data_IF_124516999636
#
_entry.id   IF_124516999636
#
_cell.length_a   1.000
_cell.length_b   1.000
_cell.length_c   1.000
_cell.angle_alpha   90.00
_cell.angle_beta   90.00
_cell.angle_gamma   90.00
#
_symmetry.space_group_name_H-M   'P 1'
#
loop_
_entity.id
_entity.type
_entity.pdbx_description
1 polymer ?
#
# COMPACT_ATOMS: atom_id res chain seq x y z
N UNK A 1 -24.26 2.95 52.05
CA UNK A 1 -24.04 4.30 52.91
C UNK A 1 -24.22 5.11 51.36
N UNK A 2 -25.62 6.03 50.76
CA UNK A 2 -25.21 6.64 50.01
C UNK A 2 -24.71 7.92 49.99
N UNK A 3 -23.83 8.32 48.62
CA UNK A 3 -23.32 9.37 48.28
C UNK A 3 -24.22 10.90 48.27
N UNK A 4 -24.35 11.82 49.13
CA UNK A 4 -24.55 13.06 48.72
C UNK A 4 -24.68 13.61 46.98
N UNK A 5 -25.58 14.35 46.83
CA UNK A 5 -24.93 15.17 45.27
C UNK A 5 -23.68 15.58 45.24
N UNK A 6 -23.57 16.30 46.79
CA UNK A 6 -22.39 17.07 46.60
C UNK A 6 -21.14 16.47 46.40
N UNK A 7 -21.08 15.11 46.91
CA UNK A 7 -20.23 14.03 47.20
C UNK A 7 -20.32 13.42 45.90
N UNK A 8 -21.21 13.01 45.27
CA UNK A 8 -21.14 12.64 43.83
C UNK A 8 -20.48 13.68 42.97
N UNK A 9 -20.17 14.69 42.84
CA UNK A 9 -19.67 15.76 42.17
C UNK A 9 -18.46 15.71 41.99
N UNK A 10 -17.58 15.69 43.63
CA UNK A 10 -16.55 15.81 43.87
C UNK A 10 -15.47 14.64 44.20
N UNK A 11 -16.49 13.22 43.57
CA UNK A 11 -15.66 12.17 42.92
C UNK A 11 -14.89 12.40 42.31
N UNK A 12 -13.12 12.03 42.91
CA UNK A 12 -12.07 12.10 42.12
C UNK A 12 -11.85 11.35 41.17
N UNK A 13 -12.02 10.10 41.14
CA UNK A 13 -12.34 8.96 39.93
C UNK A 13 -13.99 8.69 39.87
N UNK A 14 -14.94 9.04 39.27
CA UNK A 14 -16.12 8.55 39.76
C UNK A 14 -16.47 7.22 39.15
N UNK A 15 -15.50 6.96 37.77
CA UNK A 15 -15.53 5.46 37.63
C UNK A 15 -15.25 4.61 38.32
N UNK A 16 -14.40 4.69 39.18
CA UNK A 16 -13.98 3.44 40.33
C UNK A 16 -15.32 3.48 41.67
N UNK A 17 -15.69 4.35 41.76
CA UNK A 17 -16.67 5.06 42.81
C UNK A 17 -18.23 4.16 42.46
N UNK A 18 -18.79 4.69 41.19
CA UNK A 18 -19.96 4.46 40.41
C UNK A 18 -19.89 3.52 38.97
N UNK A 19 -19.00 3.22 38.37
CA UNK A 19 -18.35 2.70 37.28
C UNK A 19 -19.18 0.72 37.04
N UNK A 20 -19.54 0.17 38.96
CA UNK A 20 -20.11 -0.93 38.71
C UNK A 20 -21.71 -0.64 38.85
N UNK A 21 -22.80 -2.23 38.66
CA UNK A 21 -23.94 -2.03 38.20
C UNK A 21 -24.61 -1.36 39.36
N UNK A 22 -24.61 -2.07 40.25
CA UNK A 22 -24.89 -1.75 41.85
C UNK A 22 -24.76 -0.46 42.06
N UNK A 23 -23.46 0.12 42.64
CA UNK A 23 -23.34 1.79 42.71
C UNK A 23 -24.25 2.46 41.59
N UNK A 24 -24.25 1.96 40.22
CA UNK A 24 -24.89 2.92 39.60
C UNK A 24 -26.76 3.30 39.83
N UNK A 25 -26.97 1.66 40.26
CA UNK A 25 -28.61 1.85 40.87
C UNK A 25 -29.24 1.76 41.77
N UNK A 26 -27.93 2.23 43.04
CA UNK A 26 -28.29 2.44 44.62
C UNK A 26 -28.50 4.19 44.11
N UNK A 27 -27.29 4.68 43.66
CA UNK A 27 -27.87 5.93 43.15
C UNK A 27 -28.24 6.36 41.99
N UNK A 28 -29.21 6.20 41.33
CA UNK A 28 -30.09 6.60 40.34
C UNK A 28 -30.95 7.65 40.54
N UNK A 29 -31.84 8.03 41.93
CA UNK A 29 -32.36 9.08 42.26
C UNK A 29 -31.61 10.11 41.91
N UNK A 30 -30.28 10.15 42.63
CA UNK A 30 -29.32 11.12 42.91
C UNK A 30 -29.12 11.40 42.10
N UNK A 31 -28.37 10.51 40.70
CA UNK A 31 -28.18 10.61 39.62
C UNK A 31 -29.01 11.52 38.65
N UNK A 32 -30.03 11.58 38.51
CA UNK A 32 -31.34 11.90 37.96
C UNK A 32 -31.47 13.00 38.11
N UNK A 33 -31.61 13.61 39.53
CA UNK A 33 -31.24 15.32 40.00
C UNK A 33 -30.78 16.39 39.54
N UNK A 34 -29.15 15.71 39.41
CA UNK A 34 -28.41 16.74 38.41
C UNK A 34 -28.44 17.45 37.35
N UNK A 35 -28.28 18.38 37.17
CA UNK A 35 -28.56 19.38 36.22
C UNK A 35 -27.82 18.71 34.63
N UNK A 36 -28.54 19.06 33.55
CA UNK A 36 -28.17 19.09 32.29
C UNK A 36 -26.38 18.50 31.99
N UNK A 37 -26.15 19.71 32.73
CA UNK A 37 -24.57 19.78 32.30
C UNK A 37 -23.78 19.10 33.93
N UNK A 38 -24.04 18.94 34.60
CA UNK A 38 -23.89 18.03 36.04
C UNK A 38 -23.91 16.67 35.35
N UNK A 39 -25.01 16.54 34.47
CA UNK A 39 -25.00 15.01 34.36
C UNK A 39 -23.68 15.20 33.23
N UNK A 40 -23.71 15.35 32.61
CA UNK A 40 -22.75 15.79 30.77
C UNK A 40 -21.51 15.76 31.65
N UNK A 41 -21.02 16.83 32.49
CA UNK A 41 -19.34 16.52 33.03
C UNK A 41 -19.39 14.90 33.83
N UNK A 42 -20.52 14.55 34.36
CA UNK A 42 -19.95 13.39 35.54
C UNK A 42 -19.57 12.19 34.66
N UNK A 43 -21.04 12.04 33.54
CA UNK A 43 -20.81 11.11 32.38
C UNK A 43 -19.19 11.41 31.88
N UNK A 44 -18.97 12.28 31.35
CA UNK A 44 -17.53 12.03 30.57
C UNK A 44 -16.23 12.24 31.37
N UNK A 45 -16.30 12.08 32.57
CA UNK A 45 -15.24 11.93 33.75
C UNK A 45 -15.28 10.29 33.71
N UNK A 46 -16.63 9.55 34.18
CA UNK A 46 -16.48 8.46 34.47
C UNK A 46 -16.61 7.84 32.91
N UNK A 47 -16.51 7.71 31.72
CA UNK A 47 -15.70 7.82 30.59
C UNK A 47 -14.82 7.81 30.05
N UNK A 48 -14.09 8.99 30.38
CA UNK A 48 -12.14 9.23 30.41
C UNK A 48 -11.58 7.93 31.04
N UNK A 49 -11.88 7.77 32.89
CA UNK A 49 -11.44 7.47 33.78
C UNK A 49 -11.79 6.29 33.49
N UNK A 50 -12.32 5.45 32.88
CA UNK A 50 -12.76 4.31 32.18
C UNK A 50 -11.77 3.02 31.44
N UNK A 51 -10.72 2.60 32.04
CA UNK A 51 -9.60 1.78 31.22
C UNK A 51 -10.35 1.54 29.88
N UNK A 52 -9.70 1.42 28.96
CA UNK A 52 -9.50 1.19 27.53
C UNK A 52 -10.54 -0.67 27.58
N UNK A 53 -9.40 -1.65 28.73
CA UNK A 53 -9.90 -3.47 29.12
C UNK A 53 -11.05 -3.24 29.37
N UNK A 54 -11.62 -2.40 30.06
CA UNK A 54 -13.38 -2.50 30.84
C UNK A 54 -13.80 -2.17 30.14
N UNK A 55 -13.69 -0.86 29.26
CA UNK A 55 -14.92 -0.53 28.57
C UNK A 55 -15.98 -0.84 27.83
N UNK A 56 -15.27 -2.19 27.57
CA UNK A 56 -16.96 -3.48 26.83
C UNK A 56 -17.92 -3.87 28.29
N UNK A 57 -17.15 -4.18 29.24
CA UNK A 57 -17.71 -4.61 30.26
C UNK A 57 -18.78 -3.30 31.26
N UNK A 58 -18.14 -1.77 30.87
CA UNK A 58 -18.97 -0.86 31.16
C UNK A 58 -19.82 -0.59 30.51
N UNK A 59 -20.09 -1.03 28.81
CA UNK A 59 -21.37 -0.34 28.02
C UNK A 59 -21.69 -1.24 28.62
N UNK A 60 -21.97 -2.61 29.09
CA UNK A 60 -23.01 -3.74 29.67
C UNK A 60 -23.86 -3.23 30.78
N UNK A 61 -22.53 -3.09 31.59
CA UNK A 61 -23.32 -2.42 32.62
C UNK A 61 -24.45 -0.70 32.65
N UNK A 62 -24.08 0.27 31.86
CA UNK A 62 -24.44 1.08 31.04
C UNK A 62 -25.88 0.77 30.52
N UNK A 63 -26.21 -0.67 29.80
CA UNK A 63 -27.37 -1.38 28.75
C UNK A 63 -28.17 -1.61 29.85
N UNK A 64 -27.57 -2.49 31.00
CA UNK A 64 -28.01 -2.66 31.91
C UNK A 64 -29.15 -2.53 33.06
N UNK A 65 -28.35 -0.87 33.47
CA UNK A 65 -29.11 0.42 33.73
C UNK A 65 -30.16 1.44 33.67
N UNK A 66 -29.92 0.80 31.69
CA UNK A 66 -30.86 1.83 31.06
C UNK A 66 -32.40 1.41 31.49
N UNK A 67 -33.23 2.38 31.36
CA UNK A 67 -34.27 2.54 32.01
C UNK A 67 -35.07 2.93 30.15
N UNK A 68 -36.13 1.74 29.87
CA UNK A 68 -36.87 1.97 28.75
C UNK A 68 -37.86 3.21 28.92
N UNK A 69 -38.24 3.55 27.84
CA UNK A 69 -39.58 4.94 27.87
C UNK A 69 -39.51 5.58 29.21
N UNK A 70 -38.42 6.84 29.43
CA UNK A 70 -37.78 7.79 30.31
C UNK A 70 -38.70 9.14 29.10
N UNK A 71 -39.41 9.37 29.93
CA UNK A 71 -40.58 10.95 29.80
C UNK A 71 -38.92 11.95 29.20
N UNK A 72 -38.24 12.02 30.04
CA UNK A 72 -36.90 12.98 30.24
C UNK A 72 -35.92 12.10 29.91
N UNK A 73 -34.05 13.07 29.83
CA UNK A 73 -33.58 12.45 29.76
C UNK A 73 -32.59 11.99 31.12
N UNK A 74 -32.27 10.81 31.26
CA UNK A 74 -31.74 10.08 32.34
C UNK A 74 -30.44 10.42 32.63
N UNK A 75 -29.55 10.31 33.50
CA UNK A 75 -28.18 9.78 34.07
C UNK A 75 -27.45 8.75 32.82
N UNK A 76 -27.94 7.59 32.93
CA UNK A 76 -27.70 6.75 31.85
C UNK A 76 -27.88 6.91 30.58
N UNK A 77 -29.18 8.03 29.94
CA UNK A 77 -29.20 8.07 28.55
C UNK A 77 -27.73 8.68 28.08
N UNK A 78 -27.76 10.21 28.66
CA UNK A 78 -25.87 11.20 29.05
C UNK A 78 -24.93 9.89 28.89
N UNK A 79 -25.05 8.83 29.96
CA UNK A 79 -24.06 8.44 30.27
C UNK A 79 -23.52 7.37 28.89
N UNK A 80 -24.75 6.51 28.22
CA UNK A 80 -24.58 5.71 27.31
C UNK A 80 -24.15 6.87 26.10
N UNK A 81 -24.23 7.97 25.86
CA UNK A 81 -23.98 8.99 24.30
C UNK A 81 -22.27 8.53 24.83
N UNK A 82 -21.93 9.53 26.04
CA UNK A 82 -20.70 9.67 26.32
C UNK A 82 -19.79 8.53 26.45
N UNK A 83 -20.53 7.27 26.44
CA UNK A 83 -19.83 5.96 26.23
C UNK A 83 -19.68 5.88 24.59
N UNK A 84 -20.43 6.08 24.00
CA UNK A 84 -20.53 5.88 22.40
C UNK A 84 -19.65 6.61 21.94
N UNK A 85 -19.37 7.80 22.07
CA UNK A 85 -18.19 8.58 21.20
C UNK A 85 -16.76 7.93 21.80
N UNK A 86 -16.85 7.72 22.62
CA UNK A 86 -14.87 6.64 23.44
C UNK A 86 -15.04 5.32 22.54
N UNK A 87 -16.35 4.97 22.42
CA UNK A 87 -16.08 3.31 22.01
C UNK A 87 -16.26 3.26 20.59
N UNK A 88 -16.68 4.63 19.86
CA UNK A 88 -16.42 4.65 18.15
C UNK A 88 -14.96 5.31 17.82
N UNK A 89 -14.71 5.61 18.81
CA UNK A 89 -13.23 6.97 18.57
C UNK A 89 -12.05 4.75 18.73
N UNK A 90 -12.00 4.10 19.67
CA UNK A 90 -11.46 2.95 19.44
C UNK A 90 -11.79 1.90 18.57
N UNK A 91 -12.88 2.17 18.22
CA UNK A 91 -13.66 1.28 16.99
C UNK A 91 -13.10 0.92 15.64
N UNK A 92 -12.13 2.71 15.46
CA UNK A 92 -11.24 2.82 14.45
C UNK A 92 -10.27 2.16 14.78
N UNK A 93 -9.81 1.74 16.08
CA UNK A 93 -8.12 1.20 16.19
C UNK A 93 -8.48 -0.82 16.39
N UNK A 94 -9.84 -0.88 16.07
CA UNK A 94 -10.15 -2.12 16.51
C UNK A 94 -9.69 -2.78 15.13
N UNK A 95 -8.45 -3.53 15.02
CA UNK A 95 -8.08 -4.56 14.17
C UNK A 95 -8.91 -5.42 13.31
N UNK A 96 -9.78 -6.10 14.12
CA UNK A 96 -11.22 -6.53 13.29
C UNK A 96 -11.75 -5.76 12.56
N UNK A 97 -11.99 -5.01 12.88
CA UNK A 97 -13.06 -3.75 11.76
C UNK A 97 -11.83 -3.74 10.75
N UNK A 98 -12.22 -4.44 9.37
CA UNK A 98 -12.05 -4.36 8.26
C UNK A 98 -12.02 -2.61 7.63
N UNK A 99 -13.32 -2.03 8.02
CA UNK A 99 -13.95 -0.95 7.35
C UNK A 99 -13.69 0.29 8.55
N UNK A 100 -12.62 0.43 8.68
CA UNK A 100 -13.14 1.52 10.20
C UNK A 100 -13.69 2.95 9.41
N UNK A 101 -13.71 3.00 8.78
CA UNK A 101 -14.21 4.43 7.78
C UNK A 101 -15.16 4.38 7.66
N UNK A 102 -15.81 3.93 7.74
CA UNK A 102 -17.48 3.49 7.42
C UNK A 102 -18.15 4.35 8.83
N UNK A 103 -17.59 3.94 10.36
CA UNK A 103 -17.59 4.72 10.96
C UNK A 103 -17.48 6.15 10.97
N UNK A 104 -16.96 7.05 9.71
CA UNK A 104 -16.66 8.85 9.60
C UNK A 104 -17.59 8.40 8.73
N UNK A 105 -18.56 7.46 7.98
CA UNK A 105 -19.09 7.60 6.64
C UNK A 105 -20.68 8.25 6.94
N UNK A 106 -21.70 8.31 6.21
CA UNK A 106 -22.88 8.83 6.19
C UNK A 106 -23.65 7.64 6.97
N UNK A 107 -24.03 6.24 7.17
CA UNK A 107 -24.81 5.51 7.67
C UNK A 107 -24.23 5.39 9.21
N UNK A 108 -23.06 5.21 9.60
CA UNK A 108 -22.56 5.07 10.46
C UNK A 108 -22.21 6.33 11.63
N UNK A 109 -21.91 7.23 11.13
CA UNK A 109 -21.93 8.52 11.61
C UNK A 109 -22.77 9.63 11.87
N UNK A 110 -22.60 9.82 13.47
CA UNK A 110 -23.37 10.56 13.99
C UNK A 110 -22.78 12.03 14.58
N UNK A 111 -22.98 13.19 13.65
CA UNK A 111 -22.32 13.93 13.59
C UNK A 111 -22.69 14.98 15.31
N UNK A 112 -23.95 14.97 15.35
CA UNK A 112 -24.06 15.71 16.65
C UNK A 112 -24.01 15.23 17.82
N UNK A 113 -23.73 13.37 18.03
CA UNK A 113 -23.08 13.25 19.31
C UNK A 113 -21.53 13.72 19.33
N UNK A 114 -20.55 13.92 18.32
CA UNK A 114 -19.39 14.36 18.85
C UNK A 114 -19.32 15.54 18.62
N UNK A 115 -20.37 16.36 17.98
CA UNK A 115 -20.33 17.91 18.24
C UNK A 115 -20.25 18.19 19.46
N UNK A 116 -21.77 17.49 20.34
CA UNK A 116 -22.47 17.36 21.91
C UNK A 116 -20.82 17.44 22.45
N UNK A 117 -20.07 16.04 22.81
CA UNK A 117 -19.45 15.51 23.08
C UNK A 117 -17.60 15.87 22.73
N UNK A 118 -17.68 17.11 21.94
CA UNK A 118 -16.17 17.36 21.42
C UNK A 118 -15.10 17.75 22.38
N UNK A 119 -15.48 17.85 23.90
CA UNK A 119 -14.07 17.87 24.82
C UNK A 119 -13.90 16.85 25.32
N UNK A 120 -14.54 15.75 25.06
CA UNK A 120 -14.35 14.37 25.44
C UNK A 120 -13.60 13.36 24.20
N UNK A 121 -14.50 13.65 22.95
CA UNK A 121 -13.52 13.30 21.74
C UNK A 121 -12.31 13.37 21.76
N UNK A 122 -12.04 14.97 21.58
CA UNK A 122 -10.41 15.59 21.82
C UNK A 122 -9.80 14.70 22.92
N UNK A 123 -10.09 14.82 23.91
CA UNK A 123 -9.39 14.04 25.12
C UNK A 123 -9.05 12.95 24.89
N UNK A 124 -9.86 11.69 23.77
CA UNK A 124 -10.23 10.15 23.82
C UNK A 124 -8.66 10.06 22.64
N UNK A 125 -9.05 11.21 21.73
CA UNK A 125 -7.97 11.32 20.41
C UNK A 125 -6.53 11.62 20.92
N UNK A 126 -6.18 12.62 21.86
CA UNK A 126 -4.97 12.90 22.14
C UNK A 126 -3.70 11.55 22.44
N UNK A 127 -3.95 10.61 22.46
CA UNK A 127 -2.93 9.81 22.45
C UNK A 127 -3.15 8.72 21.83
N UNK A 128 -4.14 8.85 20.25
CA UNK A 128 -4.47 7.76 19.33
C UNK A 128 -4.55 8.22 17.98
N UNK A 129 -4.25 10.12 17.68
CA UNK A 129 -4.88 10.33 16.46
C UNK A 129 -3.95 10.14 15.41
N UNK A 130 -1.92 9.73 15.79
CA UNK A 130 -1.04 8.83 14.62
C UNK A 130 -1.79 7.09 14.33
N UNK A 131 -2.00 6.64 15.18
CA UNK A 131 -2.25 5.48 15.10
C UNK A 131 -3.81 4.97 14.32
N UNK A 132 -4.38 6.23 14.75
CA UNK A 132 -5.97 6.19 14.18
C UNK A 132 -5.49 6.80 12.20
N UNK A 133 -4.85 7.75 12.01
CA UNK A 133 -4.46 8.45 11.21
C UNK A 133 -3.96 7.23 9.53
N UNK A 134 -3.05 6.92 10.42
CA UNK A 134 -2.29 5.33 9.42
C UNK A 134 -3.45 4.29 9.58
N UNK A 135 -4.06 3.93 10.33
CA UNK A 135 -5.10 2.43 9.96
C UNK A 135 -5.98 3.19 9.01
N UNK A 136 -6.07 4.48 9.18
CA UNK A 136 -7.67 5.09 7.96
C UNK A 136 -6.92 5.18 7.04
N UNK A 137 -5.83 5.50 6.50
CA UNK A 137 -4.88 5.43 5.35
C UNK A 137 -4.96 4.20 4.97
N UNK A 138 -4.37 3.09 6.13
CA UNK A 138 -4.10 1.69 5.25
C UNK A 138 -5.23 0.89 4.87
N UNK A 139 -6.45 1.46 5.40
CA UNK A 139 -7.90 0.74 5.26
C UNK A 139 -9.12 1.32 4.66
N UNK A 140 -8.84 2.76 4.09
CA UNK A 140 -9.69 3.59 3.44
C UNK A 140 -9.92 3.52 1.86
N UNK A 141 -10.35 3.06 1.04
CA UNK A 141 -10.67 2.75 -0.17
C UNK A 141 -10.41 4.67 -0.90
N UNK A 142 -9.81 4.45 -1.87
CA UNK A 142 -8.84 5.86 -2.27
C UNK A 142 -10.35 6.49 -2.85
N UNK A 143 -11.65 6.23 -3.37
CA UNK A 143 -12.55 7.01 -4.11
C UNK A 143 -13.22 7.59 -2.44
N UNK A 144 -13.08 6.87 -1.60
CA UNK A 144 -13.63 7.29 0.16
C UNK A 144 -13.03 8.26 0.63
N UNK A 145 -11.58 8.55 0.69
CA UNK A 145 -10.68 9.37 1.54
C UNK A 145 -10.76 10.62 2.01
N UNK A 146 -11.37 11.31 0.42
CA UNK A 146 -11.66 13.09 0.24
C UNK A 146 -12.89 12.98 1.22
N UNK A 147 -14.00 12.05 1.10
CA UNK A 147 -15.12 11.95 2.01
C UNK A 147 -14.72 11.57 3.50
N UNK A 148 -14.29 10.87 3.47
CA UNK A 148 -13.60 11.22 5.36
C UNK A 148 -13.20 12.35 5.68
N UNK A 149 -11.64 12.75 4.76
CA UNK A 149 -11.22 13.94 5.71
C UNK A 149 -12.15 15.16 5.56
N UNK A 150 -13.03 14.85 4.72
CA UNK A 150 -14.17 16.40 5.23
C UNK A 150 -14.72 16.08 6.11
N UNK A 151 -15.36 14.63 6.30
CA UNK A 151 -16.50 14.24 7.98
C UNK A 151 -15.56 14.69 8.56
N UNK A 152 -13.82 14.49 8.75
CA UNK A 152 -13.22 14.72 10.29
C UNK A 152 -13.46 15.99 10.40
N UNK A 153 -12.48 17.08 9.67
CA UNK A 153 -12.31 18.10 9.19
C UNK A 153 -14.22 18.86 9.57
N UNK A 154 -14.54 18.46 9.40
CA UNK A 154 -16.18 19.18 10.04
C UNK A 154 -16.59 19.05 11.76
N UNK A 155 -16.10 18.14 12.06
CA UNK A 155 -16.17 17.76 13.47
C UNK A 155 -15.01 18.40 14.57
N UNK A 156 -13.89 17.90 13.70
CA UNK A 156 -12.46 18.63 14.18
C UNK A 156 -11.66 19.33 13.63
N UNK A 157 -12.73 20.76 13.11
CA UNK A 157 -11.85 21.73 12.31
C UNK A 157 -10.54 22.14 13.48
N UNK A 158 -9.57 22.39 12.35
CA UNK A 158 -7.79 22.79 13.01
C UNK A 158 -7.74 21.89 14.26
N UNK A 159 -8.09 21.00 14.26
CA UNK A 159 -7.19 19.87 15.21
C UNK A 159 -6.19 19.22 14.63
N UNK A 160 -5.47 18.54 15.75
CA UNK A 160 -3.92 17.71 14.78
C UNK A 160 -4.48 16.33 14.78
N UNK A 161 -6.05 16.04 14.73
CA UNK A 161 -6.38 14.57 14.10
C UNK A 161 -6.45 14.79 12.87
N UNK A 162 -7.67 16.02 12.48
CA UNK A 162 -7.75 16.11 10.98
C UNK A 162 -6.58 16.40 10.05
N UNK A 163 -5.71 17.47 10.95
CA UNK A 163 -4.47 17.26 9.71
C UNK A 163 -3.51 15.73 9.75
N UNK A 164 -3.46 15.32 11.10
CA UNK A 164 -2.83 13.92 10.98
C UNK A 164 -3.67 13.00 9.78
N UNK A 165 -4.76 13.23 9.82
CA UNK A 165 -5.74 12.28 8.67
C UNK A 165 -5.14 12.96 7.15
N UNK A 166 -5.38 14.13 7.09
CA UNK A 166 -5.06 14.89 6.05
C UNK A 166 -3.55 14.54 5.13
N UNK A 167 -2.84 14.44 6.31
CA UNK A 167 -1.37 13.80 6.27
C UNK A 167 -1.01 12.70 5.72
N UNK A 168 -1.46 11.72 6.73
CA UNK A 168 -1.41 10.21 6.88
C UNK A 168 -2.42 9.68 4.89
N UNK A 169 -3.12 10.14 4.53
CA UNK A 169 -4.10 9.66 3.57
C UNK A 169 -3.09 10.98 1.92
N UNK A 170 -2.66 11.98 2.27
CA UNK A 170 -1.54 12.62 1.26
C UNK A 170 -0.34 11.49 0.81
N UNK A 171 0.29 11.14 2.35
CA UNK A 171 1.44 10.01 1.97
C UNK A 171 0.46 9.03 1.60
N UNK A 172 -0.07 8.55 1.78
CA UNK A 172 -0.87 6.89 1.22
C UNK A 172 -0.88 7.03 -0.28
N UNK A 173 -1.26 7.90 -0.37
CA UNK A 173 -1.70 8.71 -1.92
C UNK A 173 -0.24 8.42 -2.80
N UNK A 174 0.49 8.85 -2.70
CA UNK A 174 1.80 9.39 -2.90
C UNK A 174 2.76 8.17 -2.96
N UNK A 175 2.66 7.27 -1.81
CA UNK A 175 3.32 5.82 -2.04
C UNK A 175 2.51 4.91 -2.92
N UNK A 176 1.11 4.90 -3.16
CA UNK A 176 0.29 4.14 -4.20
C UNK A 176 0.85 4.63 -5.53
N UNK A 177 1.18 5.58 -5.55
CA UNK A 177 0.79 6.53 -7.38
C UNK A 177 2.38 6.52 -7.48
N UNK A 178 2.83 7.25 -6.75
CA UNK A 178 4.34 7.28 -7.10
C UNK A 178 5.72 6.12 -6.81
N UNK A 179 5.84 6.03 -5.37
CA UNK A 179 6.45 5.04 -5.12
C UNK A 179 6.49 3.73 -5.44
N UNK A 180 5.42 3.36 -5.56
CA UNK A 180 4.76 1.84 -6.20
C UNK A 180 4.79 1.66 -8.18
N UNK A 181 4.33 3.55 -8.41
CA UNK A 181 3.99 3.97 -9.92
C UNK A 181 5.50 3.52 -10.75
N UNK A 182 5.47 4.03 -11.72
CA UNK A 182 6.25 3.93 -12.54
C UNK A 182 7.48 5.07 -12.46
N UNK A 183 7.41 5.65 -11.73
CA UNK A 183 8.19 7.32 -11.47
C UNK A 183 8.72 7.48 -9.98
N UNK A 184 9.39 6.48 -9.38
CA UNK A 184 9.54 6.42 -7.75
C UNK A 184 10.27 7.16 -7.45
N UNK A 185 10.92 8.32 -8.12
CA UNK A 185 11.58 9.12 -8.17
C UNK A 185 10.81 10.60 -7.85
N UNK A 186 9.79 10.42 -8.16
CA UNK A 186 8.51 11.63 -7.76
C UNK A 186 8.22 11.78 -6.53
N UNK A 187 7.91 10.53 -6.07
CA UNK A 187 7.71 10.64 -4.48
C UNK A 187 8.37 11.43 -3.88
N UNK A 188 9.95 11.72 -3.75
CA UNK A 188 10.70 12.26 -2.78
C UNK A 188 10.78 13.89 -3.78
N UNK A 189 9.68 14.00 -4.69
CA UNK A 189 10.39 15.51 -4.90
C UNK A 189 8.53 16.03 -5.27
N UNK A 190 7.94 15.49 -4.44
CA UNK A 190 6.50 15.75 -4.37
C UNK A 190 5.84 17.05 -3.33
N UNK A 191 5.47 17.81 -3.10
CA UNK A 191 5.31 19.01 -2.18
C UNK A 191 4.42 17.86 -0.83
N UNK A 192 4.25 17.08 -1.02
CA UNK A 192 3.62 16.37 0.16
C UNK A 192 4.61 15.23 1.07
N UNK A 193 6.03 15.15 0.27
CA UNK A 193 6.94 14.76 0.55
C UNK A 193 7.65 15.07 1.91
N UNK A 194 7.66 14.91 3.62
CA UNK A 194 8.14 15.21 4.98
C UNK A 194 9.02 14.09 4.94
N UNK A 195 10.27 13.81 5.77
CA UNK A 195 11.21 12.63 6.30
C UNK A 195 10.20 13.02 8.04
N UNK A 196 9.61 13.55 8.24
CA UNK A 196 8.91 13.47 9.55
C UNK A 196 7.44 12.94 9.30
N UNK A 197 6.83 13.06 8.65
CA UNK A 197 5.39 12.65 8.02
C UNK A 197 5.53 11.10 7.91
N UNK A 198 6.98 10.74 7.20
CA UNK A 198 7.19 9.27 6.43
C UNK A 198 7.67 8.73 7.43
N UNK A 199 8.41 9.19 8.72
CA UNK A 199 9.15 8.42 9.75
C UNK A 199 7.34 8.30 11.30
N UNK A 200 6.56 9.30 10.98
CA UNK A 200 5.44 9.31 11.68
C UNK A 200 4.08 8.17 11.32
N UNK A 201 3.87 8.27 10.11
CA UNK A 201 3.25 6.79 9.66
C UNK A 201 4.02 6.15 9.08
N UNK A 202 5.02 5.61 9.57
CA UNK A 202 5.99 4.23 8.97
C UNK A 202 5.51 3.20 8.79
N UNK A 203 4.15 2.96 9.34
CA UNK A 203 3.44 1.58 8.85
C UNK A 203 3.27 1.21 7.37
N UNK A 204 2.45 2.60 6.78
CA UNK A 204 2.41 3.13 5.42
C UNK A 204 3.01 2.27 4.38
N UNK A 205 4.23 2.32 4.68
CA UNK A 205 5.45 1.42 4.14
C UNK A 205 5.82 0.10 3.84
N UNK A 206 4.86 -0.78 4.62
CA UNK A 206 4.73 -2.46 5.30
C UNK A 206 4.44 -3.02 3.72
N UNK A 207 3.62 -1.61 2.89
CA UNK A 207 3.13 -2.46 1.47
C UNK A 207 4.17 -2.60 0.19
N UNK A 208 5.71 -1.66 0.60
CA UNK A 208 6.39 -1.93 -0.22
C UNK A 208 7.54 -3.25 0.32
N UNK A 209 6.87 -3.71 1.00
CA UNK A 209 7.89 -5.57 1.53
C UNK A 209 7.72 -6.35 0.22
N UNK A 210 8.87 -6.94 -0.21
CA UNK A 210 8.80 -7.73 -1.17
C UNK A 210 8.51 -7.10 -2.56
N UNK A 211 9.27 -5.99 -3.04
CA UNK A 211 8.91 -5.08 -3.63
C UNK A 211 10.38 -3.86 -3.81
N UNK A 212 11.29 -4.22 -3.40
CA UNK A 212 12.36 -3.53 -2.74
C UNK A 212 13.42 -3.45 -4.03
N UNK A 213 13.37 -5.09 -4.57
CA UNK A 213 14.17 -4.83 -5.75
C UNK A 213 14.11 -4.23 -7.06
N UNK A 214 12.51 -4.34 -7.61
CA UNK A 214 11.49 -3.83 -8.52
C UNK A 214 11.37 -1.83 -7.81
N UNK A 215 11.39 -1.63 -7.02
CA UNK A 215 11.32 0.21 -6.93
C UNK A 215 12.47 0.54 -6.88
N UNK A 216 13.57 0.01 -6.42
CA UNK A 216 15.34 0.28 -6.94
C UNK A 216 15.69 -0.05 -7.54
N UNK A 217 15.10 -1.05 -8.93
CA UNK A 217 15.30 -1.12 -10.51
C UNK A 217 14.85 0.64 -10.89
N UNK A 218 13.85 0.85 -10.40
CA UNK A 218 12.60 1.61 -11.23
C UNK A 218 12.85 2.82 -10.89
N UNK A 219 13.84 3.27 -9.69
CA UNK A 219 14.55 4.20 -8.57
C UNK A 219 16.00 4.34 -9.81
N UNK A 220 16.60 3.46 -10.32
CA UNK A 220 17.70 3.41 -11.01
C UNK A 220 17.48 4.06 -12.23
N UNK A 221 16.86 3.42 -13.06
CA UNK A 221 16.17 4.23 -14.27
C UNK A 221 15.59 5.71 -14.28
N UNK A 222 14.88 5.76 -13.41
CA UNK A 222 13.95 7.20 -13.43
C UNK A 222 14.77 8.27 -12.90
N UNK A 223 15.56 8.06 -11.58
CA UNK A 223 16.82 9.03 -10.86
C UNK A 223 17.12 9.98 -11.63
N UNK A 224 17.44 11.39 -11.56
CA UNK A 224 18.56 12.16 -12.46
C UNK A 224 20.10 11.21 -11.65
N UNK A 225 21.11 11.31 -12.08
CA UNK A 225 21.82 10.67 -10.93
C UNK A 225 22.37 12.31 -9.96
N UNK A 226 22.02 13.54 -10.47
CA UNK A 226 22.39 14.44 -9.09
C UNK A 226 21.68 14.01 -8.05
N UNK A 227 20.52 13.51 -7.94
CA UNK A 227 19.48 13.32 -7.16
C UNK A 227 19.15 11.84 -6.41
N UNK A 228 20.79 11.18 -7.08
CA UNK A 228 20.90 9.93 -6.47
C UNK A 228 21.25 9.88 -4.94
N UNK A 229 22.09 10.46 -5.07
CA UNK A 229 22.43 10.83 -3.08
C UNK A 229 21.39 10.80 -2.26
N UNK A 230 20.81 11.84 -2.61
CA UNK A 230 19.97 13.02 -1.49
C UNK A 230 18.49 11.77 -1.81
N UNK A 231 18.43 11.16 -2.24
CA UNK A 231 16.98 9.99 -2.88
C UNK A 231 17.95 8.50 -2.02
N UNK A 232 19.13 8.56 -2.01
CA UNK A 232 19.52 7.30 -1.54
C UNK A 232 19.72 7.47 0.63
N UNK A 233 19.68 8.77 0.50
CA UNK A 233 19.73 9.18 2.31
C UNK A 233 18.44 8.61 2.37
N UNK A 234 17.69 9.78 1.86
CA UNK A 234 16.41 9.81 2.35
C UNK A 234 16.13 8.74 2.71
N UNK A 235 15.85 7.61 1.65
CA UNK A 235 15.03 6.21 1.86
C UNK A 235 15.81 5.52 3.06
N UNK A 236 17.20 6.04 3.42
CA UNK A 236 17.93 5.92 5.01
C UNK A 236 16.62 5.70 5.90
N UNK A 237 16.02 7.02 5.86
CA UNK A 237 15.89 7.84 6.92
C UNK A 237 14.65 7.59 7.00
N UNK A 238 13.64 7.42 6.08
CA UNK A 238 12.47 6.03 6.02
C UNK A 238 11.91 5.38 6.54
N UNK A 239 12.77 4.29 6.82
CA UNK A 239 12.69 2.88 7.34
C UNK A 239 13.69 2.86 8.77
N UNK A 240 13.08 2.98 9.89
CA UNK A 240 13.91 2.82 10.84
C UNK A 240 14.35 1.49 11.24
N UNK A 241 14.28 0.25 10.42
CA UNK A 241 13.86 -0.71 11.05
C UNK A 241 14.08 -2.04 9.56
N UNK A 242 14.63 -1.30 8.41
CA UNK A 242 14.58 -2.51 7.17
C UNK A 242 15.34 -1.67 6.46
N UNK A 243 16.89 -2.12 6.90
CA UNK A 243 18.03 -2.18 5.89
C UNK A 243 17.91 -2.58 4.45
N UNK A 244 17.17 -3.93 4.50
CA UNK A 244 17.07 -4.48 2.76
C UNK A 244 16.07 -3.32 1.84
N UNK A 245 15.63 -2.22 1.95
CA UNK A 245 15.05 -1.54 1.12
C UNK A 245 16.20 -0.67 0.65
N UNK A 246 17.05 0.14 1.85
CA UNK A 246 17.59 0.76 1.39
C UNK A 246 18.92 0.27 0.74
N UNK A 247 19.50 -0.80 0.92
CA UNK A 247 20.58 -1.96 0.74
C UNK A 247 20.06 -1.74 -0.56
N UNK A 248 18.94 -2.54 -1.29
CA UNK A 248 18.44 -2.66 -2.74
C UNK A 248 18.75 -1.71 -3.26
N UNK A 249 18.12 -0.08 -2.59
CA UNK A 249 18.37 0.85 -3.61
C UNK A 249 19.89 1.27 -3.69
N UNK A 250 20.55 1.33 -2.83
CA UNK A 250 22.22 1.44 -2.85
C UNK A 250 22.93 0.83 -4.38
N UNK A 251 22.29 -0.48 -4.19
CA UNK A 251 22.90 -1.56 -4.76
C UNK A 251 22.67 -1.42 -6.05
N UNK A 252 21.23 -0.87 -6.39
CA UNK A 252 20.62 -0.68 -7.81
C UNK A 252 21.48 0.91 -8.26
N UNK A 253 21.58 2.11 -7.51
CA UNK A 253 22.43 2.94 -8.14
C UNK A 253 23.85 2.42 -8.02
N UNK A 254 24.52 1.67 -7.67
CA UNK A 254 25.74 1.12 -7.66
C UNK A 254 26.18 0.33 -9.15
N UNK A 255 24.92 -0.73 -9.85
CA UNK A 255 24.69 -1.25 -10.76
C UNK A 255 24.47 -0.02 -11.81
N UNK A 256 23.56 0.88 -11.81
CA UNK A 256 23.83 2.18 -12.82
C UNK A 256 24.87 2.57 -12.62
N UNK A 257 26.08 2.94 -12.03
CA UNK A 257 26.81 3.78 -11.76
C UNK A 257 27.62 2.65 -12.64
N UNK A 258 27.88 2.10 -12.78
CA UNK A 258 28.74 0.90 -13.44
C UNK A 258 28.46 0.27 -14.81
N UNK A 259 27.07 0.34 -14.76
CA UNK A 259 26.66 0.40 -16.39
C UNK A 259 27.10 1.47 -17.35
N UNK A 260 27.69 2.55 -16.99
CA UNK A 260 27.93 3.71 -17.39
C UNK A 260 29.61 3.87 -17.94
N UNK A 261 29.89 2.71 -17.15
CA UNK A 261 31.54 2.08 -17.55
C UNK A 261 31.12 0.93 -18.96
N UNK A 262 30.64 0.39 -18.95
CA UNK A 262 30.66 -0.43 -19.88
C UNK A 262 30.26 0.55 -21.35
N UNK A 263 29.47 1.90 -21.26
CA UNK A 263 29.18 2.57 -22.17
C UNK A 263 30.45 3.57 -22.49
N UNK A 264 31.54 3.24 -21.64
CA UNK A 264 32.47 4.53 -21.63
C UNK A 264 33.87 3.81 -22.73
N UNK A 265 35.16 4.54 -21.98
CA UNK A 265 35.76 4.33 -23.05
C UNK A 265 36.67 3.06 -23.23
N UNK A 266 36.52 2.00 -21.74
CA UNK A 266 37.29 1.43 -21.07
C UNK A 266 36.13 0.17 -20.58
N UNK A 267 35.32 -0.78 -21.46
CA UNK A 267 34.12 -1.58 -21.14
C UNK A 267 34.49 -2.51 -20.08
N UNK A 268 35.81 -2.80 -20.22
CA UNK A 268 36.65 -3.99 -18.93
C UNK A 268 36.14 -3.54 -17.75
N UNK A 269 36.52 -1.94 -17.32
CA UNK A 269 36.51 -1.21 -16.13
C UNK A 269 34.81 -2.28 -15.10
N UNK A 270 34.15 -2.43 -15.49
CA UNK A 270 32.43 -3.31 -15.27
C UNK A 270 32.50 -4.20 -14.92
N UNK A 271 33.69 -5.11 -15.31
CA UNK A 271 33.85 -6.17 -15.35
C UNK A 271 34.83 -6.85 -14.01
N UNK A 272 35.99 -5.75 -14.01
CA UNK A 272 37.08 -5.61 -13.27
C UNK A 272 36.83 -4.72 -12.09
N UNK A 273 35.31 -4.42 -12.29
CA UNK A 273 35.52 -3.41 -10.97
C UNK A 273 35.00 -4.23 -9.13
N UNK A 274 35.38 -3.64 -8.62
CA UNK A 274 34.97 -4.27 -6.73
C UNK A 274 33.43 -4.37 -6.72
N UNK A 275 32.62 -3.81 -7.42
CA UNK A 275 31.58 -3.58 -7.15
C UNK A 275 30.87 -4.77 -8.18
N UNK A 276 31.37 -5.54 -9.00
CA UNK A 276 30.39 -6.16 -10.24
C UNK A 276 30.54 -7.52 -8.80
N UNK A 277 29.11 -7.61 -9.28
CA UNK A 277 28.53 -8.59 -8.75
C UNK A 277 27.41 -9.54 -10.02
N UNK A 278 27.59 -11.10 -10.07
CA UNK A 278 26.36 -11.77 -10.93
C UNK A 278 25.00 -11.39 -10.21
N UNK A 279 25.28 -11.76 -9.02
CA UNK A 279 23.58 -11.71 -8.68
C UNK A 279 23.07 -10.51 -8.57
N UNK A 280 23.80 -9.25 -8.50
CA UNK A 280 22.89 -7.88 -8.70
C UNK A 280 22.54 -7.99 -9.59
N UNK A 281 23.53 -7.83 -10.91
CA UNK A 281 23.60 -7.93 -12.29
C UNK A 281 21.98 -8.86 -12.91
N UNK A 282 21.76 -9.97 -12.06
CA UNK A 282 20.62 -10.65 -11.96
C UNK A 282 19.26 -10.15 -11.38
N UNK A 283 19.37 -9.74 -10.26
CA UNK A 283 18.32 -9.06 -10.01
C UNK A 283 17.98 -7.56 -10.26
N UNK A 284 18.92 -7.19 -11.00
CA UNK A 284 18.49 -5.41 -11.61
C UNK A 284 18.47 -5.84 -12.89
N UNK A 285 18.19 -6.84 -13.24
CA UNK A 285 18.45 -7.05 -14.98
C UNK A 285 17.94 -5.80 -15.30
N UNK A 286 16.50 -5.59 -15.47
CA UNK A 286 15.82 -4.73 -16.13
C UNK A 286 16.64 -3.35 -16.40
N UNK A 287 17.53 -3.20 -15.32
CA UNK A 287 18.66 -1.66 -16.22
C UNK A 287 19.02 -2.07 -17.37
N UNK A 288 19.76 -3.34 -17.39
CA UNK A 288 20.68 -3.60 -18.95
C UNK A 288 20.24 -3.09 -20.13
N UNK A 289 18.67 -3.69 -20.81
CA UNK A 289 17.90 -3.57 -21.51
C UNK A 289 18.05 -2.28 -21.87
N UNK A 290 16.89 -1.62 -20.79
CA UNK A 290 16.85 0.14 -21.33
C UNK A 290 18.10 1.06 -21.02
N UNK A 291 18.99 0.71 -20.63
CA UNK A 291 20.08 1.46 -20.51
C UNK A 291 21.36 1.18 -21.63
N UNK A 292 21.69 -0.03 -22.17
CA UNK A 292 22.66 -0.51 -23.37
C UNK A 292 22.15 -0.63 -24.64
N UNK A 293 20.42 -0.27 -24.93
CA UNK A 293 19.76 -0.80 -26.43
C UNK A 293 20.72 0.16 -27.04
N UNK A 294 21.40 -0.07 -28.60
CA UNK A 294 21.84 0.22 -29.79
C UNK A 294 23.14 0.20 -28.87
N UNK A 295 23.93 -0.01 -28.07
CA UNK A 295 25.49 0.31 -27.66
C UNK A 295 25.76 -1.37 -27.50
N UNK A 296 25.54 -2.60 -27.54
CA UNK A 296 25.96 -3.62 -27.08
C UNK A 296 26.70 -4.51 -28.70
N UNK A 297 26.70 -3.87 -29.30
CA UNK A 297 28.02 -4.34 -30.72
C UNK A 297 29.18 -3.25 -30.23
N UNK A 298 29.10 -2.14 -30.04
CA UNK A 298 29.99 -1.63 -29.95
C UNK A 298 30.94 -1.88 -28.42
N UNK A 299 30.16 -2.14 -27.41
CA UNK A 299 30.70 -2.41 -26.32
C UNK A 299 31.44 -4.17 -26.47
N UNK A 300 30.91 -4.69 -27.31
CA UNK A 300 31.56 -6.41 -27.70
C UNK A 300 32.62 -5.88 -28.51
N UNK A 301 33.08 -5.07 -29.83
CA UNK A 301 34.14 -5.04 -30.53
C UNK A 301 34.59 -4.42 -29.71
N UNK A 302 34.44 -3.52 -28.65
CA UNK A 302 35.64 -2.91 -27.91
C UNK A 302 36.54 -3.67 -27.24
N UNK A 303 35.74 -4.65 -26.61
CA UNK A 303 35.89 -5.94 -25.50
C UNK A 303 36.79 -6.79 -26.44
N UNK A 304 36.15 -7.36 -27.55
CA UNK A 304 37.13 -8.29 -28.50
C UNK A 304 38.65 -7.64 -28.79
N UNK A 305 39.33 -6.79 -28.43
CA UNK A 305 40.69 -5.91 -28.44
C UNK A 305 41.90 -6.26 -27.37
N UNK A 306 40.78 -6.45 -25.85
CA UNK A 306 41.40 -6.67 -24.96
C UNK A 306 42.64 -8.16 -24.61
N UNK A 307 43.24 -8.53 -23.89
CA UNK A 307 44.40 -9.17 -23.91
C UNK A 307 43.70 -10.72 -23.18
N UNK A 308 44.03 -11.52 -23.96
CA UNK A 308 43.59 -12.99 -24.26
C UNK A 308 42.80 -13.32 -22.88
N UNK A 309 43.39 -13.26 -21.31
CA UNK A 309 43.95 -13.52 -20.65
C UNK A 309 42.51 -12.85 -19.53
N UNK A 310 42.39 -11.83 -19.92
CA UNK A 310 41.14 -10.75 -19.53
C UNK A 310 39.92 -11.01 -20.41
N UNK A 311 39.84 -10.91 -21.62
CA UNK A 311 39.07 -11.60 -22.51
C UNK A 311 38.47 -12.68 -21.94
N UNK A 312 39.20 -13.86 -21.66
CA UNK A 312 38.48 -14.98 -21.20
C UNK A 312 37.91 -14.93 -19.44
N UNK A 313 37.96 -14.14 -18.79
CA UNK A 313 37.84 -13.55 -17.51
C UNK A 313 36.40 -13.09 -17.62
N UNK A 314 35.98 -12.17 -18.58
CA UNK A 314 34.84 -11.44 -19.10
C UNK A 314 34.22 -12.68 -19.38
N UNK A 315 34.34 -13.08 -20.59
CA UNK A 315 33.63 -14.19 -21.33
C UNK A 315 33.02 -14.90 -20.07
N UNK A 316 33.94 -15.58 -18.79
CA UNK A 316 33.32 -16.83 -18.43
C UNK A 316 32.06 -15.63 -17.27
N UNK A 317 32.21 -14.44 -16.73
CA UNK A 317 31.40 -13.39 -16.49
C UNK A 317 29.94 -13.08 -17.33
N UNK A 318 30.61 -13.01 -18.49
CA UNK A 318 29.05 -13.36 -19.47
C UNK A 318 28.19 -14.25 -19.09
N UNK A 319 28.81 -15.25 -19.58
CA UNK A 319 28.21 -17.15 -19.36
C UNK A 319 27.72 -17.04 -18.53
N UNK A 320 28.48 -16.49 -16.84
CA UNK A 320 27.56 -17.19 -15.69
C UNK A 320 25.96 -16.23 -15.90
N UNK A 321 25.88 -14.62 -16.13
CA UNK A 321 25.35 -13.80 -15.94
C UNK A 321 24.20 -14.52 -17.30
N UNK A 322 24.68 -15.27 -18.56
CA UNK A 322 23.60 -15.36 -19.62
C UNK A 322 23.31 -16.67 -19.31
N UNK A 323 23.61 -18.00 -18.76
CA UNK A 323 23.18 -18.82 -18.28
C UNK A 323 21.48 -18.85 -17.48
N UNK A 324 21.83 -17.71 -16.68
CA UNK A 324 20.44 -17.64 -15.65
C UNK A 324 19.43 -16.59 -16.50
N UNK A 325 19.74 -16.62 -17.96
CA UNK A 325 18.84 -15.49 -18.49
C UNK A 325 18.19 -16.30 -20.13
N UNK A 326 16.95 -16.44 -19.60
CA UNK A 326 15.94 -17.22 -21.13
C UNK A 326 15.84 -16.39 -22.16
N UNK A 327 15.68 -15.41 -22.47
CA UNK A 327 15.80 -14.28 -23.40
C UNK A 327 17.10 -14.35 -24.53
N UNK A 328 16.54 -14.18 -25.48
CA UNK A 328 17.24 -13.86 -26.42
C UNK A 328 17.37 -12.55 -26.81
N UNK A 329 16.96 -11.20 -26.21
CA UNK A 329 17.29 -10.24 -26.71
C UNK A 329 17.95 -9.03 -24.82
N UNK A 330 18.38 -10.68 -24.56
CA UNK A 330 19.61 -9.94 -23.52
C UNK A 330 20.71 -9.71 -23.90
N UNK A 331 20.82 -7.88 -23.82
CA UNK A 331 21.92 -7.47 -23.61
C UNK A 331 23.59 -7.60 -24.07
N UNK A 332 23.43 -8.56 -22.70
CA UNK A 332 24.61 -9.80 -22.11
C UNK A 332 25.30 -10.66 -23.14
N UNK A 333 24.13 -11.40 -23.95
CA UNK A 333 24.01 -12.05 -25.03
C UNK A 333 24.48 -11.44 -26.53
N UNK A 334 24.03 -10.56 -26.76
CA UNK A 334 24.56 -9.57 -28.02
C UNK A 334 25.73 -9.02 -27.61
N UNK A 335 26.14 -8.41 -26.53
CA UNK A 335 27.67 -8.17 -26.15
C UNK A 335 28.75 -9.28 -26.44
N UNK A 336 28.52 -10.52 -26.05
CA UNK A 336 29.37 -11.64 -26.22
C UNK A 336 29.01 -12.21 -27.60
N UNK A 337 27.97 -12.31 -28.10
CA UNK A 337 28.31 -12.42 -29.66
C UNK A 337 28.96 -11.44 -30.32
N UNK A 338 28.93 -10.41 -29.87
CA UNK A 338 29.94 -9.29 -30.73
C UNK A 338 31.24 -9.34 -30.59
N UNK A 339 32.26 -10.15 -29.63
CA UNK A 339 33.18 -10.40 -28.99
C UNK A 339 33.71 -11.47 -29.87
N UNK A 340 33.04 -12.37 -30.71
CA UNK A 340 33.43 -13.64 -31.22
C UNK A 340 33.31 -12.93 -32.67
N UNK A 341 34.91 -12.73 -33.17
CA UNK A 341 34.84 -12.07 -34.93
C UNK A 341 33.87 -12.69 -35.42
N UNK A 342 33.22 -12.04 -36.42
CA UNK A 342 32.49 -12.79 -37.90
C UNK A 342 34.00 -13.26 -38.64
N UNK A 343 33.83 -14.71 -38.48
CA UNK A 343 34.67 -15.48 -39.81
C UNK A 343 33.99 -14.72 -41.19
N UNK A 344 34.75 -14.34 -41.82
CA UNK A 344 34.43 -13.49 -43.20
C UNK A 344 33.58 -14.61 -44.10
N UNK A 345 32.15 -14.42 -45.04
CA UNK A 345 31.38 -15.11 -45.55
C UNK A 345 32.54 -16.33 -46.74
N UNK A 346 32.55 -17.33 -45.94
CA UNK A 346 33.26 -18.32 -46.83
C UNK A 346 32.54 -18.44 -47.95
N UNK A 347 32.68 -18.61 -49.27
CA UNK A 347 32.18 -18.87 -50.42
C UNK A 347 30.54 -19.31 -50.89
N UNK A 348 29.83 -18.22 -51.43
CA UNK A 348 29.47 -18.69 -52.24
C UNK A 348 29.62 -20.11 -53.26
N UNK A 349 29.19 -21.50 -53.23
CA UNK A 349 28.99 -22.70 -54.52
C UNK A 349 27.71 -22.35 -54.90
N UNK A 350 28.14 -21.73 -56.01
CA UNK A 350 26.66 -22.25 -57.23
C UNK A 350 26.26 -23.40 -57.06
N UNK A 351 25.04 -23.85 -57.06
CA UNK A 351 24.36 -24.98 -57.34
C UNK A 351 24.27 -24.89 -59.03
N UNK A 352 25.14 -25.71 -59.66
CA UNK A 352 24.57 -26.20 -60.72
C UNK A 352 23.26 -27.21 -60.95
N UNK A 353 22.55 -27.33 -61.50
CA UNK A 353 21.37 -27.89 -61.71
C UNK A 353 21.87 -29.15 -62.62
N UNK A 354 21.42 -30.26 -62.06
CA UNK A 354 21.09 -31.33 -63.01
C UNK A 354 20.91 -32.69 -62.31
N UNK A 355 19.44 -33.48 -62.12
CA UNK A 355 19.20 -34.39 -61.99
C UNK A 355 18.50 -35.41 -63.70
N UNK A 356 18.09 -36.27 -63.77
CA UNK A 356 17.56 -37.52 -62.80
C UNK A 356 18.37 -38.78 -62.86
N UNK A 357 17.50 -39.41 -61.95
CA UNK A 357 16.87 -41.34 -61.67
C UNK A 357 18.14 -42.33 -61.70
N UNK A 358 18.61 -42.62 -60.81
CA UNK A 358 17.24 -44.29 -60.64
C UNK A 358 17.87 -45.13 -59.32
N UNK A 359 16.81 -45.27 -58.39
CA UNK A 359 16.06 -45.91 -57.04
C UNK A 359 16.98 -47.40 -57.41
N UNK A 360 16.46 -48.62 -56.82
CA UNK A 360 16.32 -48.68 -55.42
C UNK A 360 17.67 -49.92 -54.64
N UNK A 361 17.19 -49.72 -53.43
CA UNK A 361 17.18 -51.11 -52.23
C UNK A 361 17.63 -51.14 -51.15
N UNK A 362 17.19 -51.25 -49.98
CA UNK A 362 17.31 -52.13 -48.73
C UNK A 362 18.71 -52.26 -47.62
N UNK A 363 18.87 -52.63 -46.82
CA UNK A 363 18.16 -53.24 -45.85
C UNK A 363 18.66 -52.77 -44.63
N UNK A 364 17.83 -52.57 -43.12
CA UNK A 364 17.88 -53.53 -41.75
C UNK A 364 19.30 -52.96 -41.36
N UNK A 365 19.60 -53.03 -39.67
CA UNK A 365 18.66 -53.00 -38.64
C UNK A 365 19.77 -52.64 -37.53
N UNK A 366 19.42 -52.00 -36.44
CA UNK A 366 17.99 -52.71 -35.48
C UNK A 366 17.79 -51.72 -34.09
N UNK A 367 16.42 -51.82 -33.99
CA UNK A 367 16.02 -51.42 -32.62
C UNK A 367 16.30 -52.25 -31.80
N UNK A 368 15.81 -52.39 -30.63
CA UNK A 368 14.94 -51.86 -29.76
C UNK A 368 14.45 -51.39 -28.45
N UNK A 369 13.64 -50.97 -28.02
CA UNK A 369 12.78 -51.41 -27.26
C UNK A 369 12.52 -49.66 -26.31
N UNK A 370 11.03 -49.46 -25.33
CA UNK A 370 9.87 -49.77 -25.30
C UNK A 370 9.75 -48.84 -24.28
N UNK A 371 8.62 -48.54 -24.01
CA UNK A 371 6.85 -48.99 -24.36
C UNK A 371 6.27 -47.82 -23.24
N UNK A 372 4.83 -47.73 -23.55
CA UNK A 372 3.67 -47.29 -23.22
C UNK A 372 3.50 -45.85 -22.33
N UNK A 373 2.38 -45.19 -22.45
CA UNK A 373 1.11 -45.57 -22.92
C UNK A 373 0.38 -43.75 -23.39
N UNK A 374 0.23 -43.60 -24.23
CA UNK A 374 -1.21 -42.74 -25.10
C UNK A 374 -2.35 -43.61 -24.22
N UNK A 375 -3.59 -43.22 -23.52
CA UNK A 375 -5.11 -43.14 -24.34
C UNK A 375 -5.36 -42.10 -23.87
N UNK A 376 -6.19 -41.33 -24.21
CA UNK A 376 -8.09 -41.33 -24.55
C UNK A 376 -8.16 -39.69 -25.43
N UNK A 377 -8.78 -39.94 -26.52
CA UNK A 377 -9.37 -38.89 -27.00
C UNK A 377 -10.41 -39.10 -26.89
N UNK A 378 -11.43 -37.65 -27.11
CA UNK A 378 -12.93 -37.25 -27.75
C UNK A 378 -13.71 -37.08 -27.05
N UNK A 379 -14.41 -36.31 -26.50
CA UNK A 379 -15.56 -35.34 -27.51
C UNK A 379 -16.89 -36.31 -27.56
N UNK A 380 -18.12 -36.14 -27.96
CA UNK A 380 -18.27 -34.46 -27.73
C UNK A 380 -20.23 -34.49 -27.49
N UNK A 381 -20.67 -33.19 -27.40
CA UNK A 381 -21.87 -32.24 -27.14
C UNK A 381 -23.38 -32.80 -27.55
N UNK A 382 -24.26 -32.34 -26.38
CA UNK A 382 -25.65 -31.72 -26.72
C UNK A 382 -26.87 -31.97 -25.85
N UNK A 383 -27.08 -30.83 -25.73
CA UNK A 383 -28.62 -30.69 -25.52
C UNK A 383 -29.62 -31.21 -23.84
N UNK A 384 -30.38 -30.58 -23.20
CA UNK A 384 -31.59 -29.43 -23.30
C UNK A 384 -32.25 -28.73 -22.46
N UNK A 385 -32.74 -27.91 -22.34
CA UNK A 385 -33.84 -27.22 -21.86
C UNK A 385 -34.10 -26.71 -20.22
N UNK A 386 -34.46 -25.53 -19.99
CA UNK A 386 -35.32 -24.50 -18.48
C UNK A 386 -36.79 -24.90 -19.19
N UNK A 387 -37.60 -24.87 -18.23
CA UNK A 387 -38.16 -23.82 -17.39
C UNK A 387 -38.64 -23.42 -15.86
N UNK A 388 -38.93 -22.01 -16.04
CA UNK A 388 -40.09 -21.17 -14.80
C UNK A 388 -40.41 -21.80 -13.60
N UNK A 389 -40.56 -21.06 -12.75
CA UNK A 389 -41.39 -19.39 -12.24
C UNK A 389 -41.57 -19.34 -10.35
N UNK A 390 -41.63 -18.28 -9.83
CA UNK A 390 -42.46 -17.73 -9.55
C UNK A 390 -41.67 -16.69 -8.80
N UNK A 391 -41.87 -15.43 -8.85
CA UNK A 391 -42.59 -14.07 -8.45
C UNK A 391 -42.65 -13.76 -7.20
N UNK A 392 -42.88 -12.26 -6.82
CA UNK A 392 -43.75 -11.21 -6.14
C UNK A 392 -42.50 -10.00 -6.24
N UNK A 393 -42.30 -8.86 -6.94
CA UNK A 393 -44.03 -8.22 -6.93
C UNK A 393 -44.64 -6.79 -6.04
N UNK A 394 -43.60 -6.10 -5.81
CA UNK A 394 -44.48 -4.44 -5.53
C UNK A 394 -43.85 -3.37 -6.02
N UNK A 395 -44.64 -2.65 -7.08
CA UNK A 395 -43.89 -1.64 -7.52
C UNK A 395 -44.46 -0.67 -6.58
N UNK A 396 -43.73 0.56 -6.69
CA UNK A 396 -44.06 1.91 -6.39
C UNK A 396 -43.24 2.72 -7.49
N UNK A 397 -43.79 4.07 -8.32
CA UNK A 397 -43.46 4.73 -9.06
C UNK A 397 -43.26 5.99 -8.12
N UNK A 398 -42.54 6.91 -8.66
CA UNK A 398 -42.55 8.32 -8.76
C UNK A 398 -41.32 9.01 -9.78
N UNK A 399 -41.76 9.43 -11.07
CA UNK A 399 -40.71 9.88 -11.78
C UNK A 399 -40.96 11.85 -11.61
N UNK A 400 -39.73 12.11 -11.44
CA UNK A 400 -39.79 13.73 -11.93
C UNK A 400 -38.40 14.13 -12.29
N UNK A 401 -38.54 14.41 -13.39
CA UNK A 401 -37.20 15.08 -14.23
C UNK A 401 -37.10 16.15 -13.76
N UNK A 402 -35.62 17.16 -13.68
CA UNK A 402 -35.28 17.80 -14.30
C UNK A 402 -34.14 18.27 -14.43
N UNK A 403 -33.60 18.29 -15.74
CA UNK A 403 -32.01 18.35 -16.14
C UNK A 403 -31.43 19.39 -15.65
N UNK A 404 -29.91 19.56 -15.43
CA UNK A 404 -28.93 20.02 -15.95
C UNK A 404 -28.93 21.64 -15.14
N UNK A 405 -27.74 22.21 -14.29
CA UNK A 405 -26.53 22.86 -14.41
C UNK A 405 -25.41 22.94 -13.54
N UNK A 406 -24.35 23.31 -14.34
CA UNK A 406 -22.93 23.61 -14.18
C UNK A 406 -22.82 24.25 -12.87
N UNK A 407 -21.91 24.29 -12.13
CA UNK A 407 -21.37 24.75 -10.93
C UNK A 407 -20.15 24.94 -10.95
N UNK A 408 -19.28 25.08 -11.97
CA UNK A 408 -17.86 25.42 -12.15
C UNK A 408 -17.53 26.37 -13.00
N UNK A 409 -18.49 27.64 -12.40
CA UNK A 409 -17.94 28.97 -12.87
C UNK A 409 -18.23 30.26 -12.30
N UNK A 410 -17.28 30.31 -10.65
CA UNK A 410 -18.20 31.30 -9.78
C UNK A 410 -17.10 31.19 -8.74
N UNK A 411 -15.68 31.06 -8.80
CA UNK A 411 -14.51 31.38 -8.05
C UNK A 411 -13.16 32.15 -8.80
N UNK A 412 -13.15 32.99 -9.93
CA UNK A 412 -12.25 33.54 -10.57
C UNK A 412 -12.73 34.91 -11.05
N UNK A 413 -12.45 35.78 -9.52
CA UNK A 413 -12.51 37.50 -9.74
C UNK A 413 -12.82 37.69 -8.03
N UNK A 414 -11.36 37.85 -7.46
CA UNK A 414 -11.18 38.53 -6.58
C UNK A 414 -9.54 38.36 -6.23
N UNK A 415 -8.60 38.82 -6.87
CA UNK A 415 -7.35 39.59 -6.36
C UNK A 415 -7.16 40.46 -7.67
N UNK A 416 -7.42 42.06 -7.41
CA UNK A 416 -7.17 43.34 -7.77
C UNK A 416 -6.29 44.07 -6.52
#
# INVERSE_FOLDING_TARGET
MGYSLEEIQGLQNPYKDLGNGDALAEHREGLNQLSAEQKKDLATRMVLDCPQTELKSFGRVIEAARVPHADHPTFYSVLFEAYEVKRRIYALLDSRNKNPHLLILDKEFDEELFNKYKDLALQVLDTNETAIAERLAETTPEESRNQVALNVKGIFPDTLFARKIGQAFALKRDIDRLLLGDNPNEFFSSREYSVDSCQEFSGLFKVTKNKESSIAAKLALSAPQEKQSIIARNIQNLVPTDDEFATKVRTAFTVRRNIDLLLGDKPEQFFTSRDFSVDNCLEFSILFPALLEGHEQSIGEKLSLLESKTLSDINRKLEMINGAAHDQTNPFRLIAAAIVPKQGPSQQQEPTVDAPKAEPASSTSSNPNTIFQSVLKKRPTELTRSPTLAQSSMDSDSDSDSEDEDCFSKCCNMFK
#
